data_IF_169573841829
#
_entry.id   IF_169573841829
#
_cell.length_a   1.000
_cell.length_b   1.000
_cell.length_c   1.000
_cell.angle_alpha   90.00
_cell.angle_beta   90.00
_cell.angle_gamma   90.00
#
_symmetry.space_group_name_H-M   'P 1'
#
loop_
_entity.id
_entity.type
_entity.pdbx_description
1 polymer ?
#
# COMPACT_ATOMS: atom_id res chain seq x y z
N UNK A 1 2.53 27.30 40.87
CA UNK A 1 3.09 27.19 39.04
C UNK A 1 2.79 26.18 38.52
N UNK A 2 2.16 25.74 37.83
CA UNK A 2 1.30 25.34 37.03
C UNK A 2 2.11 24.02 36.15
N UNK A 3 2.75 22.96 36.41
CA UNK A 3 3.67 22.02 35.71
C UNK A 3 2.36 21.18 34.61
N UNK A 4 2.68 21.57 33.42
CA UNK A 4 2.40 21.39 32.01
C UNK A 4 3.08 19.75 31.94
N UNK A 5 2.45 18.87 31.73
CA UNK A 5 3.07 17.38 31.77
C UNK A 5 2.62 17.20 30.22
N UNK A 6 3.95 17.10 29.29
CA UNK A 6 3.97 17.13 28.26
C UNK A 6 4.14 15.30 27.65
N UNK A 7 2.58 14.89 27.13
CA UNK A 7 2.36 13.92 26.72
C UNK A 7 3.43 13.64 25.49
N UNK A 8 4.16 12.59 25.95
CA UNK A 8 5.17 12.16 24.88
C UNK A 8 4.89 10.88 23.74
N UNK A 9 4.33 11.62 23.05
CA UNK A 9 4.16 10.30 21.52
C UNK A 9 5.60 9.49 21.17
N UNK A 10 4.72 8.30 21.85
CA UNK A 10 5.55 7.32 21.40
C UNK A 10 5.53 7.09 19.86
N UNK A 11 6.95 7.77 19.28
CA UNK A 11 6.91 7.03 17.85
C UNK A 11 7.18 5.72 17.73
N UNK A 12 6.28 4.96 17.04
CA UNK A 12 6.81 3.26 17.31
C UNK A 12 7.47 2.90 16.28
N UNK A 13 8.52 2.56 16.37
CA UNK A 13 9.49 2.00 15.25
C UNK A 13 9.24 1.07 14.62
N UNK A 14 9.40 0.83 13.63
CA UNK A 14 9.20 -0.11 12.72
C UNK A 14 10.12 -1.46 13.21
N UNK A 15 9.11 -2.55 13.09
CA UNK A 15 9.86 -4.20 13.55
C UNK A 15 10.24 -4.60 12.48
N UNK A 16 11.34 -4.74 12.05
CA UNK A 16 12.19 -5.40 10.90
C UNK A 16 11.52 -7.03 11.16
N UNK A 17 11.62 -7.77 10.04
CA UNK A 17 11.62 -9.22 10.34
C UNK A 17 13.04 -9.96 10.46
N UNK A 18 13.09 -11.10 11.78
CA UNK A 18 14.42 -11.95 11.36
C UNK A 18 15.31 -12.08 10.18
N UNK A 19 14.78 -12.31 9.33
CA UNK A 19 15.00 -12.33 7.96
C UNK A 19 16.00 -11.39 7.05
N UNK A 20 15.55 -9.83 7.80
CA UNK A 20 16.00 -8.53 7.64
C UNK A 20 17.47 -9.03 8.04
N UNK A 21 17.65 -9.35 8.84
CA UNK A 21 18.90 -9.43 9.60
C UNK A 21 20.09 -10.68 8.73
N UNK A 22 19.19 -11.51 8.31
CA UNK A 22 20.12 -12.68 6.92
C UNK A 22 21.01 -12.05 5.84
N UNK A 23 22.28 -11.82 6.10
CA UNK A 23 23.08 -11.13 4.80
C UNK A 23 22.65 -11.72 3.38
N UNK A 24 22.52 -12.84 3.39
CA UNK A 24 22.01 -13.83 1.79
C UNK A 24 20.63 -12.64 1.46
N UNK A 25 19.95 -12.55 2.42
CA UNK A 25 18.26 -12.03 1.81
C UNK A 25 18.81 -10.38 0.92
N UNK A 26 19.62 -9.96 1.15
CA UNK A 26 20.08 -8.78 0.32
C UNK A 26 21.16 -8.86 -1.07
N UNK A 27 20.93 -10.36 -1.04
CA UNK A 27 21.39 -10.71 -2.64
C UNK A 27 20.48 -12.01 -3.60
N UNK A 28 20.23 -11.91 -4.54
CA UNK A 28 19.81 -12.25 -5.21
C UNK A 28 20.15 -14.27 -5.35
N UNK A 29 19.62 -14.63 -4.81
CA UNK A 29 19.87 -16.50 -4.96
C UNK A 29 19.82 -16.97 -6.36
N UNK A 30 20.47 -17.51 -6.69
CA UNK A 30 20.69 -18.00 -7.67
C UNK A 30 19.75 -19.57 -8.25
N UNK A 31 19.42 -20.45 -7.02
CA UNK A 31 18.54 -21.12 -7.07
C UNK A 31 17.44 -20.75 -6.95
N UNK A 32 16.15 -21.30 -8.12
CA UNK A 32 14.50 -20.83 -7.97
C UNK A 32 13.86 -20.70 -7.19
N UNK A 33 13.51 -21.83 -6.39
CA UNK A 33 12.85 -22.00 -5.40
C UNK A 33 13.30 -21.22 -3.96
N UNK A 34 15.19 -20.79 -4.11
CA UNK A 34 15.20 -19.95 -2.60
C UNK A 34 14.96 -18.40 -3.59
N UNK A 35 15.14 -18.60 -4.42
CA UNK A 35 14.74 -16.88 -5.39
C UNK A 35 12.97 -16.67 -4.86
N UNK A 36 12.47 -17.70 -4.82
CA UNK A 36 10.51 -17.14 -5.24
C UNK A 36 10.61 -17.12 -3.75
N UNK A 37 11.00 -17.74 -2.78
CA UNK A 37 10.60 -17.53 -0.95
C UNK A 37 11.61 -15.89 -0.56
N UNK A 38 12.69 -15.87 -1.39
CA UNK A 38 13.08 -14.30 -0.97
C UNK A 38 12.66 -13.16 -1.94
N UNK A 39 11.78 -13.45 -2.65
CA UNK A 39 10.78 -12.33 -3.84
C UNK A 39 9.54 -12.37 -2.67
N UNK A 40 8.75 -13.56 -1.83
CA UNK A 40 7.58 -13.31 -0.92
C UNK A 40 8.48 -13.12 0.59
N UNK A 41 9.58 -12.88 0.70
CA UNK A 41 9.82 -12.28 1.57
C UNK A 41 9.77 -10.60 1.84
N UNK A 42 10.75 -10.28 0.66
CA UNK A 42 11.03 -9.10 0.53
C UNK A 42 9.51 -8.29 0.15
N UNK A 43 8.38 -8.83 -0.40
CA UNK A 43 7.39 -8.33 -0.95
C UNK A 43 6.50 -8.13 0.51
N UNK A 44 6.68 -9.13 1.64
CA UNK A 44 5.86 -8.99 2.85
C UNK A 44 6.43 -7.53 3.85
N UNK A 45 7.85 -7.78 3.35
CA UNK A 45 8.42 -6.49 4.16
C UNK A 45 8.07 -5.09 2.86
N UNK A 46 8.15 -5.22 2.23
CA UNK A 46 7.95 -3.93 1.72
C UNK A 46 6.07 -4.12 2.12
N UNK A 47 5.32 -4.34 2.13
CA UNK A 47 4.11 -4.34 2.33
C UNK A 47 3.57 -4.14 4.01
N UNK A 48 4.62 -4.40 4.97
CA UNK A 48 4.32 -4.07 5.86
C UNK A 48 5.04 -2.67 6.11
N UNK A 49 6.58 -2.47 5.66
CA UNK A 49 6.87 -1.36 6.03
C UNK A 49 6.10 -0.31 5.38
N UNK A 50 5.56 -0.33 4.14
CA UNK A 50 4.63 0.94 3.49
C UNK A 50 2.95 0.99 4.72
N UNK A 51 2.21 0.04 4.87
CA UNK A 51 1.85 0.08 6.25
C UNK A 51 1.94 0.99 7.10
N UNK A 52 2.95 0.27 7.68
CA UNK A 52 3.31 1.15 8.91
C UNK A 52 3.06 2.80 8.84
N UNK A 53 4.55 2.91 7.83
CA UNK A 53 4.66 4.54 7.59
C UNK A 53 3.19 5.28 6.73
N UNK A 54 1.76 3.90 6.59
CA UNK A 54 1.03 4.77 5.79
C UNK A 54 1.03 5.43 4.26
N UNK A 55 2.45 4.78 3.46
CA UNK A 55 2.13 5.12 2.20
C UNK A 55 2.29 3.94 1.29
N UNK A 56 1.50 4.22 0.08
CA UNK A 56 1.09 3.47 -1.19
C UNK A 56 2.24 3.79 -2.02
N UNK A 57 2.42 4.66 -2.28
CA UNK A 57 3.78 5.27 -3.11
C UNK A 57 5.22 4.98 -2.52
N UNK A 58 5.60 4.38 -3.14
CA UNK A 58 7.20 3.47 -3.06
C UNK A 58 8.04 4.41 -4.06
N UNK A 59 8.61 5.04 -3.74
CA UNK A 59 9.40 5.82 -4.48
C UNK A 59 11.02 4.84 -4.77
N UNK A 60 11.49 3.82 -5.91
CA UNK A 60 12.68 3.21 -5.47
C UNK A 60 13.85 3.86 -5.25
N UNK A 61 14.06 4.95 -5.74
CA UNK A 61 15.37 6.15 -5.92
C UNK A 61 15.26 6.52 -4.46
N UNK A 62 14.65 6.82 -3.26
CA UNK A 62 14.36 7.11 -2.24
C UNK A 62 14.69 6.21 -1.46
N UNK A 63 14.23 4.90 -1.88
CA UNK A 63 13.90 3.65 -1.07
C UNK A 63 15.15 3.03 -0.96
N UNK A 64 16.07 3.00 -1.54
CA UNK A 64 17.32 2.11 -1.78
C UNK A 64 18.08 3.33 -0.45
N UNK A 65 17.84 4.27 -0.33
CA UNK A 65 18.50 4.96 0.57
C UNK A 65 17.98 4.91 2.29
N UNK A 66 17.05 4.48 2.27
CA UNK A 66 15.98 3.86 3.19
C UNK A 66 16.54 2.89 4.11
N UNK A 67 16.10 2.71 5.25
CA UNK A 67 15.64 1.56 5.63
C UNK A 67 15.52 0.25 5.34
N UNK A 68 14.38 0.34 4.47
CA UNK A 68 13.45 -0.61 3.68
C UNK A 68 14.71 -1.42 2.90
N UNK A 69 15.83 -1.09 2.03
CA UNK A 69 16.12 -1.53 1.21
C UNK A 69 17.83 -1.50 1.61
N UNK A 70 18.26 -0.53 2.80
CA UNK A 70 19.66 -0.51 3.39
C UNK A 70 19.95 -1.12 5.00
N UNK A 71 20.12 -1.97 5.08
CA UNK A 71 20.49 -2.28 6.10
C UNK A 71 21.90 -2.23 6.94
N UNK A 72 22.21 -1.05 7.71
CA UNK A 72 23.08 0.02 8.36
C UNK A 72 24.55 -0.98 8.73
N UNK A 73 23.64 -1.87 9.73
CA UNK A 73 23.95 -3.06 10.71
C UNK A 73 24.69 -3.77 10.47
N UNK A 74 24.22 -4.29 9.13
CA UNK A 74 25.15 -5.56 8.32
C UNK A 74 26.03 -4.62 7.02
N UNK A 75 26.00 -3.24 6.60
CA UNK A 75 26.23 -3.07 5.83
C UNK A 75 25.77 -3.58 4.40
N UNK A 76 24.48 -4.27 4.51
CA UNK A 76 23.98 -4.77 2.88
C UNK A 76 22.82 -3.94 2.67
N UNK A 77 23.19 -3.77 1.48
CA UNK A 77 22.08 -2.55 0.47
C UNK A 77 21.51 -3.54 -0.35
N UNK A 78 19.73 -3.72 -1.23
CA UNK A 78 19.45 -4.13 -1.91
C UNK A 78 19.70 -3.19 -3.11
N UNK A 79 20.32 -3.58 -4.35
CA UNK A 79 20.64 -3.42 -5.47
C UNK A 79 19.24 -2.21 -6.45
N UNK A 80 19.04 -1.11 -6.73
CA UNK A 80 18.21 -0.30 -7.58
C UNK A 80 17.37 -1.56 -8.39
N UNK A 81 18.06 -2.39 -9.07
CA UNK A 81 17.79 -3.04 -10.21
C UNK A 81 17.23 -4.21 -9.95
N UNK A 82 17.51 -5.17 -8.29
CA UNK A 82 16.97 -5.64 -7.25
C UNK A 82 15.61 -5.55 -6.65
N UNK A 83 15.77 -4.25 -6.35
CA UNK A 83 14.25 -3.36 -5.83
C UNK A 83 13.39 -3.64 -6.99
N UNK A 84 13.88 -3.16 -8.35
CA UNK A 84 13.19 -3.21 -9.22
C UNK A 84 12.35 -4.63 -9.57
N UNK A 85 13.44 -5.24 -9.88
CA UNK A 85 12.45 -7.03 -9.83
C UNK A 85 11.76 -7.54 -8.98
N UNK A 86 12.11 -7.10 -7.87
CA UNK A 86 11.22 -7.93 -6.71
C UNK A 86 9.36 -7.02 -6.95
N UNK A 87 9.49 -5.55 -7.22
CA UNK A 87 8.50 -4.91 -7.56
C UNK A 87 7.54 -5.64 -8.74
N UNK A 88 8.91 -5.76 -9.89
CA UNK A 88 7.60 -6.20 -11.12
C UNK A 88 7.65 -7.64 -10.94
N UNK A 89 8.22 -8.20 -9.83
CA UNK A 89 7.48 -9.54 -9.24
C UNK A 89 6.05 -9.20 -8.64
N UNK A 90 6.34 -8.27 -7.85
CA UNK A 90 4.75 -8.00 -6.77
C UNK A 90 3.83 -7.58 -8.16
N UNK A 91 4.08 -6.79 -9.14
CA UNK A 91 2.95 -6.75 -10.14
C UNK A 91 2.34 -7.70 -10.78
N UNK A 92 3.38 -9.11 -10.92
CA UNK A 92 2.47 -10.22 -11.35
C UNK A 92 1.10 -10.70 -10.71
N UNK A 93 0.55 -11.80 -11.04
CA UNK A 93 -0.59 -12.59 -10.75
C UNK A 93 -0.16 -13.67 -10.34
N UNK A 94 -0.55 -14.80 -9.07
CA UNK A 94 -0.22 -15.43 -8.15
C UNK A 94 -0.44 -16.67 -8.94
N UNK A 95 -0.84 -17.20 -9.52
CA UNK A 95 -1.32 -17.89 -10.82
C UNK A 95 -0.14 -17.84 -11.68
N UNK A 96 0.59 -17.10 -11.90
CA UNK A 96 1.49 -16.78 -12.77
C UNK A 96 3.42 -16.90 -12.13
N UNK A 97 3.25 -17.38 -11.52
CA UNK A 97 4.38 -17.30 -10.05
C UNK A 97 4.87 -16.16 -9.64
N UNK A 98 3.90 -14.98 -10.02
CA UNK A 98 3.84 -13.99 -9.37
C UNK A 98 3.97 -13.37 -7.80
N UNK A 99 3.61 -11.98 -6.98
CA UNK A 99 3.50 -11.87 -5.96
C UNK A 99 2.16 -11.63 -5.44
N UNK A 100 1.15 -11.82 -6.44
CA UNK A 100 -0.19 -11.83 -6.55
C UNK A 100 -0.89 -10.07 -6.72
N UNK A 101 -0.54 -9.09 -7.77
CA UNK A 101 -0.48 -8.01 -8.09
C UNK A 101 -0.63 -7.58 -7.07
N UNK A 102 0.26 -7.23 -5.63
CA UNK A 102 0.47 -6.28 -4.38
C UNK A 102 1.44 -4.84 -4.76
N UNK A 103 1.47 -4.79 -6.03
CA UNK A 103 2.05 -3.68 -6.79
C UNK A 103 1.87 -3.35 -8.29
N UNK A 104 1.21 -2.09 -8.59
CA UNK A 104 1.00 -1.68 -9.63
C UNK A 104 1.97 -0.43 -10.08
N UNK A 105 2.86 -0.56 -10.92
CA UNK A 105 3.90 0.81 -11.55
C UNK A 105 2.87 2.00 -11.96
N UNK A 106 3.43 3.11 -11.46
CA UNK A 106 2.93 4.24 -11.75
C UNK A 106 4.32 4.65 -13.09
N UNK A 107 3.31 4.86 -14.33
CA UNK A 107 3.68 5.25 -15.27
C UNK A 107 4.49 6.52 -15.63
N UNK A 108 5.35 6.82 -15.21
CA UNK A 108 6.32 8.31 -15.30
C UNK A 108 6.64 8.81 -16.81
N UNK A 109 6.00 9.02 -17.23
CA UNK A 109 6.03 9.64 -18.93
C UNK A 109 5.85 8.57 -20.38
N UNK A 110 5.09 7.85 -20.35
CA UNK A 110 4.99 6.75 -21.55
C UNK A 110 6.06 5.85 -21.17
N UNK A 111 5.74 4.68 -22.18
CA UNK A 111 6.00 3.05 -22.17
C UNK A 111 7.57 3.22 -22.26
N UNK A 112 8.56 4.56 -22.60
CA UNK A 112 10.02 4.12 -22.36
C UNK A 112 10.21 4.49 -21.08
N UNK A 113 9.65 5.30 -19.90
CA UNK A 113 10.30 5.76 -18.84
C UNK A 113 11.02 4.65 -17.92
N UNK A 114 12.16 4.74 -16.89
CA UNK A 114 12.36 3.89 -15.93
C UNK A 114 11.35 3.74 -14.87
N UNK A 115 10.78 2.86 -14.71
CA UNK A 115 9.48 2.43 -13.72
C UNK A 115 10.08 2.46 -12.70
N UNK A 116 10.11 3.79 -11.85
CA UNK A 116 10.89 4.44 -10.70
C UNK A 116 9.68 4.25 -9.52
N UNK A 117 9.04 4.59 -9.72
CA UNK A 117 7.49 4.76 -8.47
C UNK A 117 6.75 4.12 -8.65
N UNK A 118 6.31 2.83 -7.69
CA UNK A 118 4.52 1.87 -7.27
C UNK A 118 4.36 2.51 -6.75
N UNK A 119 2.92 1.73 -6.60
CA UNK A 119 1.91 1.32 -5.69
C UNK A 119 2.37 0.60 -5.16
N UNK A 120 1.64 0.07 -4.00
CA UNK A 120 2.55 -0.95 -3.11
C UNK A 120 1.20 -1.15 -2.30
N UNK A 121 0.59 -2.44 -2.87
CA UNK A 121 -0.99 -2.96 -2.05
C UNK A 121 -0.44 -3.81 -0.90
N UNK A 122 -0.45 -3.23 0.66
CA UNK A 122 -0.91 -4.17 1.53
C UNK A 122 -2.37 -4.42 1.90
N UNK A 123 -2.96 -4.01 1.44
CA UNK A 123 -4.73 -4.33 0.94
C UNK A 123 -4.90 -4.01 -0.20
N UNK A 124 -5.10 -4.92 -1.22
CA UNK A 124 -5.77 -4.29 -2.90
C UNK A 124 -6.60 -3.34 -2.71
N UNK A 125 -7.51 -2.12 -3.80
CA UNK A 125 -8.57 -1.82 -4.23
C UNK A 125 -9.46 -2.55 -4.42
N UNK A 126 -9.88 -3.84 -4.75
CA UNK A 126 -10.76 -4.85 -4.83
C UNK A 126 -11.07 -5.12 -3.30
N UNK A 127 -9.96 -5.32 -2.22
CA UNK A 127 -10.18 -5.70 -1.02
C UNK A 127 -10.90 -4.85 -0.07
N UNK A 128 -10.25 -3.66 -0.21
CA UNK A 128 -11.05 -2.31 -0.09
C UNK A 128 -12.58 -2.01 -0.36
N UNK A 129 -12.31 -2.42 -1.72
CA UNK A 129 -13.83 -2.50 -2.36
C UNK A 129 -14.61 -2.74 -1.22
N UNK A 130 -14.74 -4.43 -0.92
CA UNK A 130 -15.42 -5.08 -0.04
C UNK A 130 -15.50 -5.02 1.10
N UNK A 131 -14.45 -4.41 2.13
CA UNK A 131 -14.54 -3.20 3.23
C UNK A 131 -15.96 -2.42 3.36
N UNK A 132 -15.44 -1.40 1.96
CA UNK A 132 -16.24 -0.02 1.84
C UNK A 132 -18.31 -0.66 1.65
N UNK A 133 -18.22 -1.88 1.53
CA UNK A 133 -19.61 -2.50 0.87
C UNK A 133 -20.12 -3.09 1.95
N UNK A 134 -18.80 -3.89 3.40
CA UNK A 134 -19.55 -4.25 4.27
C UNK A 134 -20.16 -3.34 5.47
N UNK A 135 -19.39 -1.93 5.43
CA UNK A 135 -19.84 -1.09 6.17
C UNK A 135 -20.58 -0.16 6.10
N UNK A 136 -21.16 0.14 4.63
CA UNK A 136 -22.42 0.90 4.02
C UNK A 136 -23.44 -0.37 4.43
N UNK A 137 -23.63 -1.43 3.83
CA UNK A 137 -24.66 -2.54 4.27
C UNK A 137 -24.83 -2.65 5.91
N UNK A 138 -23.84 -2.45 6.86
CA UNK A 138 -23.61 -2.95 8.37
C UNK A 138 -24.38 -1.39 8.43
N UNK A 139 -23.87 -0.12 8.26
CA UNK A 139 -24.62 1.53 8.55
C UNK A 139 -26.11 2.18 8.12
N UNK A 140 -26.62 0.83 6.87
CA UNK A 140 -27.94 1.19 6.26
C UNK A 140 -27.78 2.26 5.32
N UNK A 141 -26.44 2.42 4.60
CA UNK A 141 -26.21 3.83 4.15
C UNK A 141 -26.24 3.76 2.41
N UNK A 142 -26.63 2.46 1.79
CA UNK A 142 -27.47 1.88 0.96
C UNK A 142 -28.29 3.13 0.20
N UNK A 143 -28.42 3.48 -1.44
CA UNK A 143 -29.01 4.79 -1.92
C UNK A 143 -28.93 6.07 -1.08
N UNK A 144 -28.08 6.11 -0.43
CA UNK A 144 -27.64 7.65 0.19
C UNK A 144 -26.58 8.38 -0.69
N UNK A 145 -26.48 9.65 -0.82
CA UNK A 145 -25.25 10.28 -1.59
C UNK A 145 -24.04 10.67 -0.54
N UNK A 146 -22.80 9.78 -0.48
CA UNK A 146 -21.86 10.24 0.44
C UNK A 146 -21.13 11.27 -0.31
N UNK A 147 -20.32 12.03 0.59
CA UNK A 147 -18.90 12.56 -0.06
C UNK A 147 -17.57 11.75 -0.09
N UNK A 148 -16.64 11.42 -0.69
CA UNK A 148 -15.55 10.96 -0.39
C UNK A 148 -14.96 11.78 1.28
N UNK A 149 -14.84 13.13 0.96
CA UNK A 149 -14.83 13.61 2.63
C UNK A 149 -15.13 12.78 3.80
N UNK A 150 -16.69 12.61 4.12
CA UNK A 150 -17.11 11.97 4.65
C UNK A 150 -16.60 10.68 5.22
N UNK A 151 -16.36 9.95 3.95
CA UNK A 151 -15.73 8.44 3.93
C UNK A 151 -14.61 8.71 4.62
N UNK A 152 -13.57 9.52 4.24
CA UNK A 152 -12.20 9.42 4.48
C UNK A 152 -11.78 10.27 6.09
N UNK A 153 -12.70 10.91 6.67
CA UNK A 153 -12.79 12.04 7.23
C UNK A 153 -13.89 11.88 8.45
N UNK A 154 -14.97 11.70 7.65
CA UNK A 154 -16.36 11.67 8.72
C UNK A 154 -16.14 10.75 9.98
N UNK A 155 -17.15 11.47 11.33
CA UNK A 155 -17.19 10.93 12.26
C UNK A 155 -17.62 9.37 12.15
N UNK A 156 -18.35 8.92 11.52
CA UNK A 156 -19.02 7.40 11.29
C UNK A 156 -17.62 6.35 11.38
N UNK A 157 -16.83 7.44 10.09
CA UNK A 157 -15.73 5.88 10.15
C UNK A 157 -14.78 6.28 11.07
N UNK A 158 -14.33 7.00 11.58
CA UNK A 158 -12.87 6.68 12.78
C UNK A 158 -12.76 5.37 13.09
N UNK A 159 -14.13 4.76 13.31
CA UNK A 159 -13.51 3.04 13.57
C UNK A 159 -12.94 2.26 12.88
N UNK A 160 -12.96 2.84 11.35
CA UNK A 160 -12.90 1.69 10.09
C UNK A 160 -11.62 1.94 9.64
N UNK A 161 -10.57 0.52 8.90
CA UNK A 161 -9.75 0.48 8.62
C UNK A 161 -9.34 1.58 7.49
N UNK A 162 -10.23 2.27 6.55
CA UNK A 162 -10.16 3.01 5.69
C UNK A 162 -10.17 4.57 5.95
N UNK A 163 -10.32 4.68 7.16
CA UNK A 163 -10.36 6.58 7.67
C UNK A 163 -8.92 6.71 7.45
N UNK A 164 -8.49 8.13 7.36
CA UNK A 164 -7.51 8.72 6.90
C UNK A 164 -6.80 7.74 6.03
N UNK A 165 -7.40 6.80 4.99
CA UNK A 165 -6.72 6.71 4.16
C UNK A 165 -6.30 7.40 2.60
N UNK A 166 -4.92 7.44 1.65
CA UNK A 166 -4.88 8.24 0.48
C UNK A 166 -6.18 8.11 -0.21
N UNK A 167 -6.20 9.55 -0.64
CA UNK A 167 -7.30 9.40 -1.41
C UNK A 167 -7.48 8.73 -2.87
N UNK A 168 -6.81 8.60 -3.85
CA UNK A 168 -6.14 8.11 -4.63
C UNK A 168 -6.60 6.41 -4.61
N UNK A 169 -6.05 6.40 -3.20
CA UNK A 169 -6.54 4.33 -2.98
C UNK A 169 -7.94 4.60 -2.64
N UNK A 170 -8.71 5.19 -2.03
CA UNK A 170 -10.01 5.33 -1.98
C UNK A 170 -10.89 5.59 -3.12
N UNK A 171 -9.93 6.18 -4.05
CA UNK A 171 -10.98 6.24 -5.25
C UNK A 171 -10.68 5.17 -6.24
N UNK A 172 -9.64 4.35 -6.12
CA UNK A 172 -9.33 3.13 -7.00
C UNK A 172 -10.10 2.21 -6.52
N UNK A 173 -10.34 2.15 -5.47
CA UNK A 173 -11.46 1.06 -4.32
C UNK A 173 -12.87 1.35 -5.07
N UNK A 174 -13.21 2.68 -4.58
CA UNK A 174 -14.67 3.11 -5.61
C UNK A 174 -14.93 2.63 -6.59
N UNK A 175 -14.00 2.89 -7.97
CA UNK A 175 -13.78 2.96 -9.18
C UNK A 175 -14.27 0.95 -9.50
N UNK A 176 -13.48 0.35 -8.44
CA UNK A 176 -13.51 -1.03 -8.62
C UNK A 176 -15.22 -1.59 -8.06
N UNK A 177 -15.84 -1.22 -7.14
CA UNK A 177 -17.60 -0.88 -7.09
C UNK A 177 -18.16 0.05 -8.13
N UNK A 178 -17.65 0.72 -9.05
CA UNK A 178 -18.62 1.18 -10.03
C UNK A 178 -18.57 -0.04 -11.18
N UNK A 179 -17.56 -0.38 -11.06
CA UNK A 179 -17.10 -1.29 -12.38
C UNK A 179 -17.48 -2.45 -11.97
N UNK A 180 -18.04 -2.68 -10.75
CA UNK A 180 -18.88 -4.09 -10.31
C UNK A 180 -20.41 -3.71 -9.99
N UNK A 181 -20.66 -2.27 -10.45
CA UNK A 181 -22.26 -1.92 -10.74
C UNK A 181 -22.79 -1.59 -9.37
N UNK A 182 -21.77 -1.97 -7.94
CA UNK A 182 -22.43 -1.68 -6.67
C UNK A 182 -22.71 -0.18 -6.33
N UNK A 183 -21.95 0.76 -6.73
CA UNK A 183 -21.92 2.54 -6.62
C UNK A 183 -22.05 3.00 -8.08
N UNK A 184 -21.67 4.26 -7.87
CA UNK A 184 -21.80 5.33 -8.94
C UNK A 184 -20.69 6.45 -8.06
N UNK A 185 -19.65 7.24 -8.87
CA UNK A 185 -19.03 8.27 -8.12
C UNK A 185 -19.47 9.46 -9.03
N UNK A 186 -19.65 10.58 -9.10
CA UNK A 186 -19.98 11.69 -9.55
C UNK A 186 -19.24 13.33 -8.78
N UNK A 187 -19.43 14.56 -9.57
CA UNK A 187 -18.85 14.90 -9.54
C UNK A 187 -17.00 15.53 -9.63
N UNK A 188 -16.73 16.94 -9.55
CA UNK A 188 -15.31 17.53 -10.18
C UNK A 188 -14.30 16.91 -8.65
N UNK A 189 -13.16 16.92 -9.51
CA UNK A 189 -11.90 16.85 -8.40
C UNK A 189 -12.12 17.34 -7.06
N UNK A 190 -12.19 17.15 -6.07
CA UNK A 190 -12.14 17.69 -4.56
C UNK A 190 -13.30 17.63 -3.99
N UNK A 191 -14.56 17.37 -4.83
CA UNK A 191 -15.69 17.17 -4.63
C UNK A 191 -16.65 15.89 -4.96
N UNK A 192 -16.25 14.96 -5.00
CA UNK A 192 -16.05 13.87 -5.48
C UNK A 192 -17.56 13.11 -4.25
N UNK A 193 -18.44 12.95 -4.79
CA UNK A 193 -19.59 12.10 -3.90
C UNK A 193 -19.96 10.75 -4.83
N UNK A 194 -20.49 9.80 -3.84
CA UNK A 194 -20.23 8.86 -3.95
C UNK A 194 -21.73 7.92 -3.88
N UNK A 195 -22.61 7.01 -4.37
CA UNK A 195 -23.77 6.64 -4.00
C UNK A 195 -23.65 5.17 -4.16
N UNK A 196 -23.89 4.51 -3.24
CA UNK A 196 -24.27 2.87 -3.42
C UNK A 196 -25.10 2.65 -3.34
N UNK A 197 -24.84 1.10 -4.14
CA UNK A 197 -26.46 0.40 -4.52
C UNK A 197 -26.87 -0.79 -3.48
#
# INVERSE_FOLDING_TARGET
MVSTTAATAATTSFVFPSTYNFPPFFTPQPNSTTRHSQLQKWSSLIQSWCRHHRTYRLSLVDAVDSPLFHNTALRKRLALAEARAVVDWMTKKEEEGGGGQRAEWIEAGGNTAPKIVAWIWWRRPEEWADVLVDWVDATGQKGVVLTVFELLQGEATVSQEFHGMDNDVMMKSLNVLVKRGKASVFGNEGEEGVKFF
#
